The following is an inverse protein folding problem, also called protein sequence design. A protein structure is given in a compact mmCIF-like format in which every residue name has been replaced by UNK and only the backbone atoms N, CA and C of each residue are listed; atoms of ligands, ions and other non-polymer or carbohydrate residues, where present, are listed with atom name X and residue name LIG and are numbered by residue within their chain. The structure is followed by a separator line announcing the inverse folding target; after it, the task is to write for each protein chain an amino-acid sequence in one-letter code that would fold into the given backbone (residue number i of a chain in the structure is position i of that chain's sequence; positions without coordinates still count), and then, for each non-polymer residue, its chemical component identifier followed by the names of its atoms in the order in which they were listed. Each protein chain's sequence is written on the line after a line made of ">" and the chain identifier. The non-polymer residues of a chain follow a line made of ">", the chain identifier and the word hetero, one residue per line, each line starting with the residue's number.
data_IF_028650711488
#
_entry.id   IF_028650711488
#
_cell.length_a   1.000
_cell.length_b   1.000
_cell.length_c   1.000
_cell.angle_alpha   90.00
_cell.angle_beta   90.00
_cell.angle_gamma   90.00
#
_symmetry.space_group_name_H-M   'P 1'
#
loop_
_entity.id
_entity.type
_entity.pdbx_description
1 polymer ?
#
# COMPACT_ATOMS: atom_id res chain seq x y z
N UNK A 1 7.37 18.06 -8.84
CA UNK A 1 8.08 16.67 -8.10
C UNK A 1 7.36 15.56 -7.55
N UNK A 2 6.91 14.76 -7.66
CA UNK A 2 6.08 13.77 -6.98
C UNK A 2 7.44 12.92 -6.12
N UNK A 3 7.52 12.63 -4.66
CA UNK A 3 8.02 12.30 -4.13
C UNK A 3 7.32 10.82 -3.30
N UNK A 4 8.09 9.84 -3.61
CA UNK A 4 7.27 8.36 -3.22
C UNK A 4 7.23 8.45 -1.75
N UNK A 5 5.91 8.59 -1.20
CA UNK A 5 5.91 8.55 0.16
C UNK A 5 4.91 7.07 0.75
N UNK A 6 5.84 6.40 1.43
CA UNK A 6 5.77 5.09 2.75
C UNK A 6 5.15 5.16 3.81
N UNK A 7 3.53 4.25 3.83
CA UNK A 7 3.31 4.04 4.93
C UNK A 7 3.75 3.07 5.85
N UNK A 8 3.96 3.68 6.85
CA UNK A 8 4.49 2.38 7.23
C UNK A 8 4.26 2.03 9.17
N UNK A 9 4.29 0.69 9.17
CA UNK A 9 3.30 -0.10 10.11
C UNK A 9 4.79 -0.85 11.42
N UNK A 10 3.90 -0.81 12.65
CA UNK A 10 4.99 -1.60 13.68
C UNK A 10 5.34 -2.97 13.40
N UNK A 11 5.81 -3.48 13.71
CA UNK A 11 5.94 -4.74 13.09
C UNK A 11 5.24 -6.17 13.84
N UNK A 12 4.74 -5.80 14.69
CA UNK A 12 3.74 -6.62 16.10
C UNK A 12 2.30 -6.09 16.04
N UNK A 13 1.85 -5.30 14.92
CA UNK A 13 0.74 -5.07 14.07
C UNK A 13 0.24 -6.46 13.23
N UNK A 14 -1.26 -6.93 13.92
CA UNK A 14 -1.39 -7.73 13.37
C UNK A 14 -1.49 -8.19 11.64
N UNK A 15 -1.50 -9.18 11.12
CA UNK A 15 -1.09 -9.38 9.75
C UNK A 15 -2.51 -8.74 9.29
N UNK A 16 -3.86 -9.65 10.14
CA UNK A 16 -4.85 -9.16 9.43
C UNK A 16 -5.45 -7.49 9.07
N UNK A 17 -5.08 -7.03 10.67
CA UNK A 17 -5.22 -5.16 10.19
C UNK A 17 -4.39 -4.78 9.17
N UNK A 18 -3.26 -5.06 8.80
CA UNK A 18 -1.99 -4.20 7.93
C UNK A 18 -3.10 -5.22 6.57
N UNK A 19 -3.32 -5.89 6.51
CA UNK A 19 -4.05 -6.25 5.07
C UNK A 19 -5.14 -5.82 4.74
N UNK A 20 -6.31 -5.45 6.00
CA UNK A 20 -7.55 -4.56 6.00
C UNK A 20 -6.67 -3.01 5.49
N UNK A 21 -5.92 -2.31 5.89
CA UNK A 21 -5.67 -1.24 5.77
C UNK A 21 -4.97 -1.16 4.40
N UNK A 22 -4.03 -2.01 4.07
CA UNK A 22 -3.56 -2.27 2.12
C UNK A 22 -4.40 -2.91 1.25
N UNK A 23 -5.53 -3.24 1.43
CA UNK A 23 -6.64 -3.51 0.85
C UNK A 23 -7.73 -2.21 0.80
N UNK A 24 -7.92 -1.10 1.67
CA UNK A 24 -8.75 -0.14 2.10
C UNK A 24 -7.91 0.93 1.07
N UNK A 25 -6.36 0.91 0.91
CA UNK A 25 -5.51 2.01 0.05
C UNK A 25 -5.50 1.45 -1.68
N UNK A 26 -5.68 0.03 -1.82
CA UNK A 26 -5.42 -0.26 -2.92
C UNK A 26 -7.14 -0.13 -3.83
N UNK A 27 -8.18 -0.49 -3.21
CA UNK A 27 -9.46 -0.43 -3.18
C UNK A 27 -9.96 1.31 -3.65
N UNK A 28 -9.53 1.65 -2.46
CA UNK A 28 -9.57 3.13 -2.51
C UNK A 28 -9.43 4.51 -3.01
N UNK A 29 -8.62 4.25 -4.26
CA UNK A 29 -8.42 5.51 -4.83
C UNK A 29 -9.26 6.48 -5.29
N UNK A 30 -10.58 6.53 -5.45
CA UNK A 30 -11.33 7.77 -6.08
C UNK A 30 -11.54 8.33 -4.97
N UNK A 31 -11.79 7.93 -3.43
CA UNK A 31 -11.87 8.37 -2.19
C UNK A 31 -10.86 9.15 -1.78
N UNK A 32 -9.55 8.78 -1.98
CA UNK A 32 -7.80 9.24 -1.86
C UNK A 32 -7.78 10.84 -2.91
N UNK A 33 -8.23 10.94 -3.87
CA UNK A 33 -8.35 11.77 -5.07
C UNK A 33 -8.98 12.80 -4.62
N UNK A 34 -10.51 12.39 -4.39
CA UNK A 34 -11.84 13.17 -3.74
C UNK A 34 -10.97 14.00 -2.75
N UNK A 35 -10.26 13.27 -1.57
CA UNK A 35 -9.64 14.42 -0.94
C UNK A 35 -8.91 15.15 -0.68
N UNK A 36 -8.08 15.36 -2.05
CA UNK A 36 -7.16 16.47 -2.38
C UNK A 36 -6.53 15.80 -2.84
N UNK A 37 -5.70 16.86 -4.49
CA UNK A 37 -5.24 17.23 -5.24
C UNK A 37 -3.77 15.96 -5.45
N UNK A 38 -2.74 16.54 -4.17
CA UNK A 38 -2.14 15.55 -3.75
C UNK A 38 -2.20 14.02 -3.96
N UNK A 39 -3.28 13.37 -3.95
CA UNK A 39 -3.32 12.08 -4.56
C UNK A 39 -3.68 12.07 -6.07
N UNK A 40 -3.26 12.75 -6.91
CA UNK A 40 -3.83 12.86 -8.33
C UNK A 40 -2.87 12.10 -9.15
N UNK A 41 -1.87 11.23 -8.66
CA UNK A 41 -0.91 10.22 -9.21
C UNK A 41 -0.74 9.30 -8.49
N UNK A 42 -2.11 8.40 -7.70
CA UNK A 42 -1.58 7.83 -6.99
C UNK A 42 -2.33 6.49 -7.74
N UNK A 43 -1.54 5.46 -7.69
CA UNK A 43 -1.46 4.35 -8.00
C UNK A 43 -1.64 2.92 -7.36
N UNK A 44 -2.90 2.63 -7.01
CA UNK A 44 -2.79 1.04 -6.75
C UNK A 44 -1.74 0.25 -6.83
N UNK A 45 -1.66 -0.04 -8.19
CA UNK A 45 -0.82 -1.20 -8.57
C UNK A 45 0.96 -1.05 -8.15
N UNK A 46 1.25 0.19 -7.84
CA UNK A 46 2.32 0.62 -7.23
C UNK A 46 2.45 0.71 -5.57
N UNK A 47 1.59 -0.35 -4.88
CA UNK A 47 1.28 0.08 -3.82
C UNK A 47 2.78 -0.79 -3.33
N UNK A 48 2.70 -2.16 -3.78
CA UNK A 48 4.09 -3.33 -3.79
C UNK A 48 5.58 -3.23 -4.20
N UNK A 49 5.13 -1.35 -4.86
CA UNK A 49 6.72 -0.90 -5.33
C UNK A 49 8.47 -1.48 -4.24
N UNK A 50 8.97 -1.81 -4.67
CA UNK A 50 10.25 -2.05 -3.93
C UNK A 50 10.77 -1.15 -3.66
N UNK A 51 10.99 -1.18 -2.00
CA UNK A 51 11.85 -0.35 -0.82
C UNK A 51 13.09 -1.11 -0.41
N UNK A 52 14.16 0.25 0.07
CA UNK A 52 15.14 -1.45 1.11
C UNK A 52 14.44 -1.54 2.34
N UNK A 53 13.15 -1.19 2.51
CA UNK A 53 12.76 -1.73 3.81
C UNK A 53 11.82 -3.14 3.57
N UNK A 54 11.90 -4.39 4.80
CA UNK A 54 10.86 -5.17 5.07
C UNK A 54 9.30 -4.38 4.85
N UNK A 55 8.62 -5.47 3.69
CA UNK A 55 7.09 -5.11 4.19
C UNK A 55 6.54 -6.21 4.91
N UNK A 56 5.57 -5.74 5.70
CA UNK A 56 4.57 -6.16 6.74
C UNK A 56 4.20 -7.34 6.11
N UNK A 57 4.18 -8.93 6.65
CA UNK A 57 3.44 -10.06 6.20
C UNK A 57 2.35 -9.84 5.57
N UNK A 58 0.99 -9.45 6.61
CA UNK A 58 0.00 -9.12 6.46
C UNK A 58 -0.36 -8.12 4.98
N UNK A 59 0.93 -7.06 4.81
CA UNK A 59 0.81 -6.35 3.13
C UNK A 59 1.06 -7.46 2.13
N UNK A 60 2.25 -8.21 2.18
CA UNK A 60 2.25 -9.34 1.52
C UNK A 60 1.56 -10.08 0.92
N UNK A 61 1.08 -10.83 2.17
CA UNK A 61 0.08 -11.46 1.77
C UNK A 61 -1.30 -11.30 0.88
N UNK A 62 -1.92 -9.67 1.22
CA UNK A 62 -2.58 -9.09 0.21
C UNK A 62 -2.23 -8.70 -0.88
N UNK A 63 -1.11 -7.97 -1.38
CA UNK A 63 -0.49 -7.77 -2.58
C UNK A 63 -0.35 -8.85 -3.19
N UNK A 64 0.17 -10.12 -2.75
CA UNK A 64 0.27 -11.57 -3.56
C UNK A 64 -1.43 -11.60 -3.90
N UNK A 65 -2.17 -11.69 -2.98
CA UNK A 65 -3.68 -11.94 -3.66
C UNK A 65 -4.59 -10.48 -4.61
N UNK A 66 -4.07 -9.70 -4.62
CA UNK A 66 -4.42 -8.54 -5.53
C UNK A 66 -3.25 -8.80 -7.29
N UNK A 67 -2.41 -9.80 -7.01
CA UNK A 67 -1.78 -9.72 -8.16
C UNK A 67 -0.87 -8.86 -8.45
N UNK A 68 -0.24 -7.59 -7.48
CA UNK A 68 0.64 -6.85 -7.65
C UNK A 68 2.01 -7.03 -6.96
N UNK A 69 1.98 -7.81 -6.49
CA UNK A 69 2.78 -8.56 -5.45
C UNK A 69 4.45 -8.32 -6.56
N UNK A 70 5.68 -7.51 -6.34
CA UNK A 70 6.77 -7.80 -7.31
C UNK A 70 7.59 -8.38 -6.79
N UNK A 71 7.65 -8.73 -5.66
CA UNK A 71 8.87 -9.84 -4.95
C UNK A 71 10.71 -8.94 -4.89
N UNK A 72 10.28 -8.64 -3.56
CA UNK A 72 12.14 -8.58 -3.23
C UNK A 72 12.24 -9.65 -2.90
#
# INVERSE_FOLDING_TARGET
>A
MSYDYTLFANAEVSNEIVATVAKALYEGKDSLVAAGPIWSEFDPAKLAHITTLEFHPGAIEFYKSAGIWTGN
#
